data_IF_580146516036
#
_entry.id   IF_580146516036
#
_cell.length_a   1.000
_cell.length_b   1.000
_cell.length_c   1.000
_cell.angle_alpha   90.00
_cell.angle_beta   90.00
_cell.angle_gamma   90.00
#
_symmetry.space_group_name_H-M   'P 1'
#
loop_
_entity.id
_entity.type
_entity.pdbx_description
1 polymer ?
#
# COMPACT_ATOMS: atom_id res chain seq x y z
N UNK A 1 -6.09 7.52 6.57
CA UNK A 1 -4.54 8.22 6.55
C UNK A 1 -4.07 8.99 8.14
N UNK A 2 -3.17 8.89 8.12
CA UNK A 2 -2.59 9.58 9.75
C UNK A 2 -1.14 10.31 9.59
N UNK A 3 -0.43 11.21 10.43
CA UNK A 3 0.84 11.69 10.06
C UNK A 3 1.71 10.29 10.18
N UNK A 4 1.88 9.54 11.01
CA UNK A 4 2.63 8.42 10.64
C UNK A 4 2.50 7.67 9.31
N UNK A 5 1.38 7.54 8.68
CA UNK A 5 1.64 6.70 7.49
C UNK A 5 2.32 7.57 6.54
N UNK A 6 2.17 8.94 6.77
CA UNK A 6 2.35 10.21 5.62
C UNK A 6 4.23 10.69 5.71
N UNK A 7 4.77 9.82 7.28
CA UNK A 7 6.12 9.89 7.83
C UNK A 7 7.03 8.65 7.43
N UNK A 8 6.44 7.14 7.48
CA UNK A 8 6.45 6.49 6.94
C UNK A 8 6.78 6.34 5.65
N UNK A 9 6.16 6.50 4.20
CA UNK A 9 6.13 6.49 3.39
C UNK A 9 7.24 7.97 2.86
N UNK A 10 7.05 8.68 3.31
CA UNK A 10 8.13 10.04 2.92
C UNK A 10 9.86 8.86 3.72
N UNK A 11 9.97 8.10 4.49
CA UNK A 11 11.23 7.52 5.01
C UNK A 11 11.51 6.42 3.44
N UNK A 12 9.94 6.12 3.02
CA UNK A 12 9.95 4.93 2.37
C UNK A 12 10.89 5.17 1.01
N UNK A 13 10.51 6.30 0.46
CA UNK A 13 10.46 7.66 -0.80
C UNK A 13 12.49 7.52 -1.11
N UNK A 14 13.09 7.76 0.38
CA UNK A 14 14.08 8.06 0.71
C UNK A 14 14.93 6.94 0.04
N UNK A 15 14.41 5.88 0.29
CA UNK A 15 15.59 4.30 0.14
C UNK A 15 15.58 4.36 -1.27
N UNK A 16 14.83 4.91 -2.28
CA UNK A 16 15.42 4.41 -3.96
C UNK A 16 14.73 5.91 -4.43
N UNK A 17 14.57 5.58 -6.17
CA UNK A 17 14.50 6.34 -6.70
C UNK A 17 13.03 7.05 -7.05
N UNK A 18 12.00 5.51 -6.89
CA UNK A 18 10.36 5.75 -7.03
C UNK A 18 9.77 4.88 -6.03
N UNK A 19 8.83 5.32 -5.82
CA UNK A 19 7.44 4.28 -4.78
C UNK A 19 6.59 4.08 -5.18
N UNK A 20 6.39 2.94 -5.57
CA UNK A 20 5.08 2.61 -5.50
C UNK A 20 4.40 2.05 -4.25
N UNK A 21 3.52 2.16 -4.00
CA UNK A 21 2.05 1.63 -3.02
C UNK A 21 1.06 1.02 -3.58
N UNK A 22 1.64 -0.38 -2.65
CA UNK A 22 0.29 -1.46 -3.40
C UNK A 22 -0.49 -1.87 -1.99
N UNK A 23 -2.08 -0.91 -2.62
CA UNK A 23 -3.44 -1.17 -2.34
C UNK A 23 -4.21 -2.45 -2.35
N UNK A 24 -4.28 -2.93 -1.12
CA UNK A 24 -5.92 -4.51 -1.39
C UNK A 24 -7.15 -3.87 -1.79
N UNK A 25 -8.04 -4.58 -2.75
CA UNK A 25 -8.91 -4.15 -3.31
C UNK A 25 -9.88 -4.30 -1.70
N UNK A 26 -11.48 -3.58 -2.09
CA UNK A 26 -12.36 -3.94 -1.13
C UNK A 26 -12.80 -5.45 -0.78
N UNK A 27 -12.93 -6.41 -1.81
CA UNK A 27 -12.50 -7.64 -1.69
C UNK A 27 -11.78 -8.18 -0.76
N UNK A 28 -10.98 -7.81 -1.43
CA UNK A 28 -9.05 -8.26 -0.68
C UNK A 28 -9.36 -7.82 1.13
N UNK A 29 -9.48 -6.73 1.38
CA UNK A 29 -9.63 -5.78 2.86
C UNK A 29 -10.69 -6.66 3.67
N UNK A 30 -11.78 -6.89 2.71
CA UNK A 30 -12.82 -7.02 3.78
C UNK A 30 -13.04 -9.31 4.26
N UNK A 31 -12.06 -10.33 3.24
CA UNK A 31 -11.35 -11.14 3.21
C UNK A 31 -10.47 -11.14 4.41
N UNK A 32 -9.83 -10.14 4.89
CA UNK A 32 -8.22 -10.17 5.72
C UNK A 32 -9.10 -9.61 7.08
N UNK A 33 -9.89 -8.89 6.66
CA UNK A 33 -10.21 -8.13 8.43
C UNK A 33 -11.88 -7.91 8.56
N UNK A 34 -12.31 -8.36 7.93
CA UNK A 34 -14.25 -9.06 8.03
C UNK A 34 -14.57 -7.70 7.70
N UNK A 35 -15.94 -8.17 7.82
CA UNK A 35 -16.78 -7.38 6.90
C UNK A 35 -17.25 -5.95 7.20
N UNK A 36 -16.99 -5.37 8.42
CA UNK A 36 -16.26 -3.49 8.76
C UNK A 36 -15.38 -3.17 8.12
N UNK A 37 -14.69 -3.95 6.80
CA UNK A 37 -13.80 -2.90 6.52
C UNK A 37 -13.28 -3.49 5.08
N UNK A 38 -13.34 -2.56 4.06
CA UNK A 38 -12.64 -1.06 4.16
C UNK A 38 -13.37 -0.48 4.77
N UNK A 39 -13.33 0.68 5.26
CA UNK A 39 -14.41 2.18 5.37
C UNK A 39 -14.57 2.57 4.71
N UNK A 40 -13.45 3.21 3.95
CA UNK A 40 -12.94 3.44 2.99
C UNK A 40 -13.06 2.65 1.08
N UNK A 41 -14.26 2.63 0.16
CA UNK A 41 -13.33 2.19 -0.80
C UNK A 41 -12.29 2.30 -1.82
N UNK A 42 -11.94 1.45 -2.35
CA UNK A 42 -10.61 1.07 -3.42
C UNK A 42 -10.11 2.89 -3.51
N UNK A 43 -11.27 3.05 -4.60
CA UNK A 43 -10.82 4.49 -5.48
C UNK A 43 -10.56 5.66 -4.61
N UNK A 44 -11.49 5.71 -3.35
CA UNK A 44 -10.69 6.70 -2.58
C UNK A 44 -9.41 6.71 -1.92
N UNK A 45 -9.14 5.44 -1.19
CA UNK A 45 -8.13 5.03 -0.88
C UNK A 45 -6.65 5.53 -2.05
N UNK A 46 -7.40 5.28 -3.12
CA UNK A 46 -5.76 4.97 -4.10
C UNK A 46 -5.87 6.86 -4.37
N UNK A 47 -6.75 7.75 -4.54
CA UNK A 47 -6.61 8.81 -4.62
C UNK A 47 -5.92 9.57 -3.43
N UNK A 48 -6.39 9.25 -2.32
CA UNK A 48 -5.38 9.83 -1.25
C UNK A 48 -3.67 9.23 -1.48
N UNK A 49 -3.30 8.09 -1.60
CA UNK A 49 -2.40 8.09 -1.28
C UNK A 49 -1.40 8.66 -2.84
N UNK A 50 -1.92 8.71 -3.84
CA UNK A 50 -1.54 9.25 -5.01
C UNK A 50 -1.28 10.77 -5.00
N UNK A 51 -2.18 11.06 -3.89
CA UNK A 51 -1.76 12.78 -3.87
C UNK A 51 -0.71 12.95 -2.65
N UNK A 52 0.07 11.75 -2.33
CA UNK A 52 1.32 12.21 -1.17
C UNK A 52 2.43 12.50 -2.10
N UNK A 53 2.76 13.59 -1.99
CA UNK A 53 4.65 13.76 -2.89
C UNK A 53 5.26 12.60 -2.61
N UNK A 54 5.26 11.75 -2.06
CA UNK A 54 6.33 11.01 -1.81
C UNK A 54 6.11 9.54 -2.99
N UNK A 55 4.74 9.73 -2.68
CA UNK A 55 4.05 8.55 -4.08
C UNK A 55 4.24 8.48 -5.28
N UNK A 56 4.92 7.50 -5.83
CA UNK A 56 5.01 7.51 -7.59
C UNK A 56 3.58 6.86 -8.13
N UNK A 57 3.54 6.02 -7.88
CA UNK A 57 2.54 4.98 -8.35
C UNK A 57 1.84 4.50 -7.18
N UNK A 58 0.25 4.27 -7.47
CA UNK A 58 -0.86 3.51 -6.91
C UNK A 58 -1.04 2.48 -7.55
N UNK A 59 -1.05 1.17 -7.31
CA UNK A 59 -1.32 -0.07 -7.81
C UNK A 59 -2.55 -0.87 -6.88
N UNK A 60 -3.66 -1.43 -6.63
CA UNK A 60 -4.47 -2.37 -6.63
C UNK A 60 -3.89 -3.80 -6.67
N UNK A 61 -4.46 -4.51 -6.11
CA UNK A 61 -4.18 -6.08 -5.97
C UNK A 61 -5.44 -6.31 -5.19
N UNK A 62 -5.74 -7.85 -5.91
CA UNK A 62 -7.13 -8.37 -5.35
C UNK A 62 -6.85 -9.88 -4.02
N UNK A 63 -5.78 -10.57 -4.73
CA UNK A 63 -4.84 -11.62 -3.85
C UNK A 63 -5.17 -10.87 -2.20
N UNK A 64 -5.15 -12.27 -1.78
CA UNK A 64 -4.87 -12.38 -0.04
C UNK A 64 -3.18 -11.35 0.10
N UNK A 65 -2.53 -11.91 -0.82
CA UNK A 65 -0.91 -11.06 -0.58
C UNK A 65 -0.71 -10.85 -1.68
N UNK A 66 0.01 -9.74 -1.52
CA UNK A 66 0.70 -8.86 -3.25
C UNK A 66 1.60 -9.69 -3.64
N UNK A 67 1.91 -11.13 -3.57
CA UNK A 67 3.14 -11.66 -3.67
C UNK A 67 2.74 -11.66 -5.19
N UNK A 68 1.61 -11.72 -6.36
CA UNK A 68 1.93 -11.98 -7.89
C UNK A 68 2.04 -10.58 -8.21
N UNK A 69 1.75 -9.45 -7.85
CA UNK A 69 2.29 -8.30 -7.86
C UNK A 69 3.48 -7.96 -8.06
N UNK A 70 4.12 -8.24 -6.49
CA UNK A 70 5.84 -7.96 -6.47
C UNK A 70 6.22 -8.93 -7.52
N UNK A 71 5.73 -10.12 -8.01
CA UNK A 71 6.59 -11.06 -8.69
C UNK A 71 6.24 -10.52 -10.56
N UNK A 72 5.41 -9.52 -10.31
CA UNK A 72 5.42 -8.99 -11.73
C UNK A 72 6.10 -7.39 -11.83
N UNK A 73 6.03 -6.73 -10.36
CA UNK A 73 6.78 -5.32 -10.90
C UNK A 73 8.38 -5.97 -10.75
N UNK A 74 9.08 -6.54 -9.69
CA UNK A 74 9.96 -6.97 -9.54
C UNK A 74 10.57 -5.93 -8.62
N UNK A 75 10.68 -5.08 -7.94
CA UNK A 75 10.93 -3.65 -7.36
C UNK A 75 12.40 -4.80 -6.70
N UNK A 76 13.27 -3.56 -6.54
CA UNK A 76 14.22 -3.55 -6.17
C UNK A 76 14.61 -4.08 -4.80
N UNK A 77 13.38 -3.44 -3.98
CA UNK A 77 13.27 -3.08 -2.38
C UNK A 77 12.03 -3.22 -2.11
N UNK A 78 11.50 -3.86 -1.03
CA UNK A 78 10.67 -3.82 -0.24
C UNK A 78 10.59 -3.16 0.99
N UNK A 79 9.46 -2.57 1.04
CA UNK A 79 9.48 -1.82 2.50
C UNK A 79 8.37 -2.37 3.11
N UNK A 80 7.79 -2.93 4.64
CA UNK A 80 7.14 -3.25 5.39
C UNK A 80 7.31 -2.35 6.87
N UNK A 81 6.49 -1.71 6.99
CA UNK A 81 5.78 -0.85 7.91
C UNK A 81 6.38 -1.88 9.61
N UNK A 82 6.69 -1.54 10.59
CA UNK A 82 7.83 -2.28 11.41
C UNK A 82 6.04 -2.85 12.92
N UNK A 83 4.96 -2.91 12.50
CA UNK A 83 4.10 -3.65 13.02
C UNK A 83 4.10 -5.03 12.99
N UNK A 84 4.25 -5.65 12.15
CA UNK A 84 4.69 -6.94 11.98
C UNK A 84 5.51 -7.44 12.92
N UNK A 85 5.19 -8.37 13.64
CA UNK A 85 5.69 -9.66 14.69
C UNK A 85 6.74 -10.82 13.12
N UNK A 86 7.96 -11.24 13.09
CA UNK A 86 7.87 -11.77 12.18
C UNK A 86 7.22 -13.54 12.55
#
# INVERSE_FOLDING_TARGET
LHAGHVSYLANARKLGDRLIVAVNSDASTKRLKGDSRPVNPLEQRMIVLGALEAVDWVVSFEEDTPQRLIAGILPDLLVKGGDYKP
#
